data_IF_941824405592
#
_entry.id   IF_941824405592
#
_cell.length_a   1.000
_cell.length_b   1.000
_cell.length_c   1.000
_cell.angle_alpha   90.00
_cell.angle_beta   90.00
_cell.angle_gamma   90.00
#
_symmetry.space_group_name_H-M   'P 1'
#
loop_
_entity.id
_entity.type
_entity.pdbx_description
1 polymer ?
#
# COMPACT_ATOMS: atom_id res chain seq x y z
N UNK A 1 7.97 -10.56 -5.15
CA UNK A 1 6.95 -11.23 -6.68
C UNK A 1 5.82 -10.73 -7.14
N UNK A 2 4.77 -11.15 -6.27
CA UNK A 2 3.22 -11.00 -6.09
C UNK A 2 3.57 -9.21 -7.05
N UNK A 3 4.12 -8.02 -6.60
CA UNK A 3 4.02 -7.06 -7.11
C UNK A 3 4.95 -6.65 -8.64
N UNK A 4 5.66 -7.93 -9.20
CA UNK A 4 6.46 -7.93 -9.85
C UNK A 4 7.56 -7.42 -9.92
N UNK A 5 8.41 -6.62 -8.73
CA UNK A 5 9.28 -6.34 -8.81
C UNK A 5 11.11 -7.30 -8.70
N UNK A 6 10.58 -8.58 -8.60
CA UNK A 6 11.27 -9.61 -8.46
C UNK A 6 10.91 -10.44 -9.36
N UNK A 7 12.23 -11.09 -10.31
CA UNK A 7 12.14 -12.27 -11.26
C UNK A 7 11.28 -13.73 -10.28
N UNK A 8 10.72 -14.51 -11.00
CA UNK A 8 10.38 -16.03 -10.73
C UNK A 8 11.36 -16.85 -11.90
N UNK A 9 11.89 -18.08 -11.32
CA UNK A 9 12.95 -19.17 -12.17
C UNK A 9 11.88 -20.03 -12.44
N UNK A 10 10.19 -20.38 -12.08
CA UNK A 10 9.46 -21.56 -11.88
C UNK A 10 8.72 -21.04 -11.81
N UNK A 11 7.74 -21.48 -11.26
CA UNK A 11 5.93 -21.56 -10.73
C UNK A 11 4.91 -20.47 -11.43
N UNK A 12 3.52 -19.50 -10.92
CA UNK A 12 2.84 -19.08 -11.47
C UNK A 12 2.48 -18.11 -10.57
N UNK A 13 2.17 -16.76 -10.58
CA UNK A 13 1.94 -15.55 -9.94
C UNK A 13 0.26 -15.19 -10.59
N UNK A 14 -0.62 -15.71 -10.12
CA UNK A 14 -2.20 -14.91 -11.08
C UNK A 14 -2.28 -14.05 -10.19
N UNK A 15 -2.90 -12.48 -10.31
CA UNK A 15 -3.83 -11.43 -9.76
C UNK A 15 -5.12 -11.36 -10.53
N UNK A 16 -5.92 -11.89 -10.93
CA UNK A 16 -7.08 -11.79 -11.63
C UNK A 16 -6.62 -12.86 -12.19
N UNK A 17 -6.70 -12.47 -13.96
CA UNK A 17 -6.74 -13.24 -15.68
C UNK A 17 -4.72 -13.26 -15.51
N UNK A 18 -4.66 -12.58 -15.53
CA UNK A 18 -2.64 -11.92 -15.13
C UNK A 18 -1.79 -12.52 -14.49
N UNK A 19 -0.88 -13.90 -15.61
CA UNK A 19 0.37 -14.38 -14.76
C UNK A 19 1.21 -13.25 -14.58
N UNK A 20 1.32 -12.99 -13.68
CA UNK A 20 2.49 -11.94 -13.09
C UNK A 20 4.00 -12.46 -13.32
N UNK A 21 4.12 -13.47 -13.61
CA UNK A 21 5.64 -14.53 -14.15
C UNK A 21 5.93 -14.02 -15.53
N UNK A 22 5.31 -13.92 -15.80
CA UNK A 22 5.25 -14.11 -18.11
C UNK A 22 5.01 -12.72 -18.18
N UNK A 23 4.16 -12.02 -17.83
CA UNK A 23 3.38 -10.66 -17.80
C UNK A 23 4.52 -9.71 -18.80
N UNK A 24 4.29 -9.01 -19.80
CA UNK A 24 5.07 -8.12 -20.19
C UNK A 24 5.12 -6.39 -19.19
N UNK A 25 6.13 -5.92 -19.33
CA UNK A 25 6.52 -4.74 -19.01
C UNK A 25 5.12 -3.86 -18.60
N UNK A 26 4.46 -3.56 -19.63
CA UNK A 26 3.61 -2.80 -19.80
C UNK A 26 2.29 -3.58 -18.83
N UNK A 27 2.18 -4.74 -18.80
CA UNK A 27 0.91 -5.30 -18.24
C UNK A 27 1.48 -5.04 -16.74
N UNK A 28 2.10 -5.76 -16.36
CA UNK A 28 2.61 -5.11 -14.61
C UNK A 28 2.10 -3.56 -14.77
N UNK A 29 2.50 -2.79 -15.39
CA UNK A 29 2.69 -1.26 -15.03
C UNK A 29 1.28 -0.99 -14.91
N UNK A 30 0.35 -1.58 -16.02
CA UNK A 30 -1.53 -1.48 -15.84
C UNK A 30 -1.98 -1.98 -14.49
N UNK A 31 -1.50 -3.27 -14.27
CA UNK A 31 -1.56 -4.15 -12.95
C UNK A 31 -1.00 -2.88 -11.73
N UNK A 32 -0.41 -2.73 -11.96
CA UNK A 32 -0.01 -1.71 -10.27
C UNK A 32 -1.11 -0.52 -10.41
N UNK A 33 -1.16 0.07 -11.38
CA UNK A 33 -2.26 1.14 -11.96
C UNK A 33 -3.17 1.18 -11.63
N UNK A 34 -3.88 0.04 -11.59
CA UNK A 34 -5.89 0.06 -11.52
C UNK A 34 -5.83 -1.31 -10.50
N UNK A 35 -5.46 -2.44 -10.39
CA UNK A 35 -6.00 -3.58 -9.48
C UNK A 35 -4.88 -3.39 -8.62
N UNK A 36 -3.22 -3.34 -8.31
CA UNK A 36 -3.10 -4.16 -7.48
C UNK A 36 -1.80 -2.71 -6.08
N UNK A 37 -2.56 -1.77 -5.62
CA UNK A 37 -2.08 -1.66 -4.95
C UNK A 37 -0.77 -1.55 -3.61
N UNK A 38 -0.10 -1.24 -3.17
CA UNK A 38 1.15 -1.15 -2.71
C UNK A 38 1.43 -0.30 -1.59
N UNK A 39 1.91 -0.87 -0.33
CA UNK A 39 2.22 -0.12 0.87
C UNK A 39 3.06 -0.93 1.35
N UNK A 40 3.91 -0.37 0.93
CA UNK A 40 5.62 -0.45 1.21
C UNK A 40 5.48 -0.25 2.43
N UNK A 41 7.16 -1.13 3.13
CA UNK A 41 7.78 -0.86 4.23
C UNK A 41 7.92 0.51 4.33
N UNK A 42 8.60 1.15 4.03
CA UNK A 42 9.22 2.46 3.35
C UNK A 42 8.64 3.27 2.55
N UNK A 43 8.54 4.79 2.70
CA UNK A 43 7.81 5.68 1.14
C UNK A 43 8.76 5.86 0.52
N UNK A 44 8.30 5.44 -0.93
CA UNK A 44 9.16 5.80 -1.83
C UNK A 44 8.49 6.95 -3.02
N UNK A 45 9.32 7.85 -2.79
CA UNK A 45 8.40 8.95 -3.65
C UNK A 45 10.14 9.72 -4.29
N UNK A 46 9.74 10.91 -5.63
CA UNK A 46 10.53 11.51 -6.07
C UNK A 46 10.23 12.68 -5.09
N UNK A 47 11.73 12.98 -4.63
CA UNK A 47 11.97 14.65 -4.39
C UNK A 47 11.34 16.02 -4.74
N UNK A 48 11.16 17.04 -3.89
CA UNK A 48 10.99 18.00 -4.77
C UNK A 48 9.09 17.89 -4.79
N UNK A 49 8.81 16.61 -4.58
CA UNK A 49 6.82 16.67 -5.00
C UNK A 49 6.27 16.61 -4.36
N UNK A 50 5.18 17.15 -3.51
CA UNK A 50 4.52 18.08 -2.80
C UNK A 50 3.55 16.57 -2.16
N UNK A 51 3.67 16.39 -0.85
CA UNK A 51 2.96 15.47 -0.08
C UNK A 51 1.31 15.45 -0.74
N UNK A 52 0.51 16.61 -0.72
CA UNK A 52 -0.85 16.32 -2.13
C UNK A 52 -0.45 15.56 -2.71
N UNK A 53 0.52 16.01 -3.81
CA UNK A 53 0.59 15.40 -5.23
C UNK A 53 1.21 13.72 -5.32
N UNK A 54 1.68 13.50 -4.26
CA UNK A 54 2.35 12.26 -3.73
C UNK A 54 0.83 11.36 -3.66
N UNK A 55 0.23 11.75 -2.53
CA UNK A 55 -1.40 10.95 -2.42
C UNK A 55 -2.13 11.03 -3.26
N UNK A 56 -2.51 12.18 -4.24
CA UNK A 56 -3.16 12.28 -5.64
C UNK A 56 -2.67 11.62 -6.76
N UNK A 57 -1.90 11.13 -6.56
CA UNK A 57 -1.08 10.93 -7.84
C UNK A 57 -1.43 9.40 -7.90
N UNK A 58 -1.90 8.63 -7.14
CA UNK A 58 -2.82 7.53 -7.57
C UNK A 58 -4.09 7.25 -8.81
N UNK A 59 -4.86 7.95 -8.15
CA UNK A 59 -5.91 8.74 -8.61
C UNK A 59 -6.48 9.66 -10.25
N UNK A 60 -5.07 10.29 -10.27
CA UNK A 60 -4.80 10.88 -11.59
C UNK A 60 -4.54 9.95 -12.05
N UNK A 61 -3.06 8.70 -11.56
CA UNK A 61 -2.94 8.14 -13.00
C UNK A 61 -4.08 7.45 -13.72
N UNK A 62 -5.22 7.18 -12.92
CA UNK A 62 -6.37 6.54 -13.18
C UNK A 62 -7.52 6.65 -13.91
N UNK A 63 -7.02 8.22 -14.21
CA UNK A 63 -8.03 9.42 -14.92
C UNK A 63 -8.85 10.46 -14.23
N UNK A 64 -8.66 10.58 -13.34
CA UNK A 64 -9.36 11.54 -12.38
C UNK A 64 -8.81 13.05 -12.63
N UNK A 65 -9.74 13.72 -12.34
CA UNK A 65 -9.21 14.84 -12.54
C UNK A 65 -8.62 15.18 -11.21
N UNK A 66 -7.93 16.43 -11.29
CA UNK A 66 -6.53 17.13 -10.40
C UNK A 66 -7.68 17.06 -8.91
N UNK A 67 -9.00 17.92 -9.36
CA UNK A 67 -9.90 18.45 -8.18
C UNK A 67 -10.23 17.34 -7.02
N UNK A 68 -10.47 16.13 -7.78
CA UNK A 68 -11.07 15.08 -7.10
C UNK A 68 -9.95 14.17 -7.00
N UNK A 69 -9.19 14.07 -7.27
CA UNK A 69 -7.53 13.19 -6.67
C UNK A 69 -7.23 13.94 -5.44
N UNK A 70 -7.48 15.86 -5.42
CA UNK A 70 -7.05 16.51 -4.72
C UNK A 70 -8.02 16.75 -2.99
N UNK A 71 -8.73 16.12 -3.56
CA UNK A 71 -10.01 16.39 -2.68
C UNK A 71 -10.13 14.77 -1.76
N UNK A 72 -10.18 14.29 -2.82
CA UNK A 72 -9.92 12.73 -1.85
C UNK A 72 -8.25 12.60 -1.17
N UNK A 73 -6.89 13.29 -1.72
CA UNK A 73 -5.93 13.01 -0.82
C UNK A 73 -5.97 14.12 0.54
N UNK A 74 -6.83 14.86 0.33
CA UNK A 74 -6.82 15.87 1.77
C UNK A 74 -7.53 15.20 3.16
N UNK A 75 -8.58 14.50 2.26
CA UNK A 75 -9.51 13.67 3.21
C UNK A 75 -8.58 12.44 3.82
N UNK A 76 -7.78 11.84 3.17
CA UNK A 76 -7.27 10.89 3.54
C UNK A 76 -5.86 11.17 4.80
N UNK A 77 -5.42 12.57 4.56
CA UNK A 77 -4.48 13.02 5.28
C UNK A 77 -4.62 13.54 6.20
N UNK A 78 -5.89 14.16 6.46
CA UNK A 78 -6.77 14.82 7.78
C UNK A 78 -7.44 13.31 8.11
N UNK A 79 -7.61 12.19 8.03
CA UNK A 79 -8.00 10.53 8.55
C UNK A 79 -6.78 10.39 9.15
N UNK A 80 -5.52 10.58 8.64
CA UNK A 80 -4.29 10.06 9.08
C UNK A 80 -3.32 10.70 9.91
N UNK A 81 -3.73 12.07 10.10
CA UNK A 81 -3.22 12.96 11.32
C UNK A 81 -2.19 13.73 10.66
N UNK A 82 -2.14 13.89 9.33
CA UNK A 82 -1.02 14.80 8.33
C UNK A 82 -1.66 16.42 8.53
N UNK A 83 -1.04 17.00 9.62
CA UNK A 83 -1.14 18.86 9.90
C UNK A 83 -0.97 19.18 8.15
N UNK A 84 -1.60 20.13 7.78
CA UNK A 84 -2.01 20.92 6.48
C UNK A 84 -0.52 21.32 5.89
N UNK A 85 -0.36 22.32 7.40
CA UNK A 85 1.13 23.03 6.91
C UNK A 85 2.58 21.71 5.90
N UNK A 86 2.08 20.38 6.29
CA UNK A 86 3.16 19.98 5.80
C UNK A 86 2.50 19.11 4.42
N UNK A 87 1.39 19.60 3.67
CA UNK A 87 0.53 19.11 2.62
C UNK A 87 1.50 19.17 1.20
N UNK A 88 2.04 21.00 1.75
CA UNK A 88 2.85 21.54 0.05
C UNK A 88 4.39 20.74 0.13
N UNK A 89 4.82 20.23 1.62
CA UNK A 89 6.12 19.90 1.74
C UNK A 89 6.36 18.73 1.09
N UNK A 90 7.96 18.46 0.27
CA UNK A 90 7.91 16.98 0.24
C UNK A 90 8.09 16.24 1.49
N UNK A 91 7.41 15.05 1.15
CA UNK A 91 7.83 13.88 2.74
C UNK A 91 9.06 13.75 3.09
N UNK A 92 9.98 13.75 1.68
CA UNK A 92 11.23 13.14 2.10
C UNK A 92 11.95 13.91 3.30
N UNK A 93 11.33 15.13 4.30
CA UNK A 93 11.79 15.55 5.45
C UNK A 93 10.97 15.30 6.51
N UNK A 94 9.76 14.70 6.46
CA UNK A 94 9.11 13.92 7.47
C UNK A 94 9.83 12.90 8.22
N UNK A 95 9.45 12.90 9.89
CA UNK A 95 9.46 11.56 10.56
C UNK A 95 8.92 10.69 9.98
N UNK A 96 9.83 9.56 10.37
CA UNK A 96 9.13 8.03 10.00
C UNK A 96 7.75 7.89 10.18
N UNK A 97 7.14 7.89 10.80
CA UNK A 97 5.87 8.17 11.26
C UNK A 97 4.70 8.46 10.50
N UNK A 98 5.81 9.83 10.19
CA UNK A 98 4.36 10.72 9.43
C UNK A 98 4.88 10.06 7.56
N UNK A 99 6.22 10.23 7.76
CA UNK A 99 6.54 9.05 6.09
C UNK A 99 5.03 8.26 5.82
N UNK A 100 5.38 6.94 7.05
CA UNK A 100 4.76 5.95 6.86
C UNK A 100 2.85 5.99 6.61
N UNK A 101 2.29 7.45 7.15
CA UNK A 101 0.57 7.30 6.99
C UNK A 101 0.66 8.26 5.57
N UNK A 102 2.20 9.25 5.30
CA UNK A 102 1.28 9.59 3.61
C UNK A 102 1.77 8.18 3.13
N UNK A 103 2.39 7.43 3.15
CA UNK A 103 2.58 6.12 2.48
C UNK A 103 1.26 5.33 2.64
N UNK A 104 0.51 4.97 3.15
CA UNK A 104 -0.66 4.42 3.69
C UNK A 104 -1.80 5.32 2.70
N UNK A 105 -1.75 6.50 2.98
CA UNK A 105 -2.95 7.76 2.23
C UNK A 105 -2.78 7.50 0.74
N UNK A 106 -1.54 7.54 0.53
CA UNK A 106 -1.23 6.80 -0.88
C UNK A 106 -1.52 5.76 -1.31
N UNK A 107 -1.24 4.29 -0.56
CA UNK A 107 -1.93 3.14 -1.08
C UNK A 107 -3.41 3.34 -0.73
N UNK A 108 -3.96 3.45 -0.41
CA UNK A 108 -5.52 3.60 -0.12
C UNK A 108 -5.96 4.91 -1.19
N UNK A 109 -5.47 5.60 -1.48
CA UNK A 109 -5.84 6.50 -2.76
C UNK A 109 -6.65 6.43 -3.76
N UNK A 110 -6.62 4.88 -4.09
CA UNK A 110 -7.05 4.68 -4.84
C UNK A 110 -7.81 3.19 -4.53
N UNK A 111 -9.25 2.81 -5.04
CA UNK A 111 -9.88 1.70 -4.34
C UNK A 111 -9.39 0.45 -5.46
N UNK A 112 -8.25 0.04 -4.88
CA UNK A 112 -7.38 -1.38 -5.39
C UNK A 112 -8.31 -2.75 -5.22
N UNK A 113 -8.58 -3.19 -6.58
CA UNK A 113 -9.19 -4.79 -6.32
C UNK A 113 -8.38 -5.82 -5.03
N UNK A 114 -6.62 -5.70 -5.12
CA UNK A 114 -5.75 -5.84 -4.09
C UNK A 114 -5.48 -4.93 -3.64
N UNK A 115 -4.95 -5.65 -2.49
CA UNK A 115 -3.73 -4.38 -1.75
C UNK A 115 -2.57 -5.89 -1.21
N UNK A 116 -1.74 -4.95 -1.55
CA UNK A 116 -0.11 -5.87 -0.82
C UNK A 116 -0.18 -4.76 0.11
N UNK A 117 -0.26 -5.03 1.79
CA UNK A 117 0.65 -4.69 2.92
C UNK A 117 1.91 -5.02 3.85
N UNK A 118 2.90 -4.22 3.81
CA UNK A 118 4.40 -4.42 3.91
C UNK A 118 4.32 -3.57 5.60
N UNK A 119 3.95 -4.45 6.47
CA UNK A 119 4.28 -3.32 8.22
C UNK A 119 2.95 -2.57 8.20
N UNK A 120 1.65 -2.43 8.01
CA UNK A 120 1.37 -0.89 7.33
C UNK A 120 1.14 -0.14 8.76
N UNK A 121 1.47 -1.01 10.12
CA UNK A 121 1.18 -0.52 11.37
C UNK A 121 2.44 -0.37 12.08
N UNK A 122 3.44 -0.34 11.90
CA UNK A 122 5.31 -0.19 12.00
C UNK A 122 5.30 1.74 12.53
N UNK A 123 5.67 1.58 13.52
CA UNK A 123 6.07 2.94 13.94
C UNK A 123 4.66 3.94 13.71
N UNK A 124 3.66 3.72 14.49
CA UNK A 124 2.21 4.06 14.97
C UNK A 124 2.11 4.42 15.81
N UNK A 125 2.18 5.50 16.07
CA UNK A 125 1.17 5.53 17.81
C UNK A 125 -0.49 4.46 17.58
N UNK A 126 -1.42 4.30 19.12
CA UNK A 126 -2.23 3.30 19.06
C UNK A 126 -3.67 4.02 18.33
N UNK A 127 -3.75 5.56 18.50
CA UNK A 127 -4.56 6.18 17.24
C UNK A 127 -4.37 6.07 15.91
N UNK A 128 -3.72 6.55 15.11
CA UNK A 128 -2.88 6.06 14.05
C UNK A 128 -3.07 4.21 13.46
N UNK A 129 -2.83 3.74 14.62
CA UNK A 129 -2.90 2.13 14.25
C UNK A 129 -4.10 1.84 14.14
N UNK A 130 -5.42 2.30 15.08
CA UNK A 130 -6.59 1.98 15.04
C UNK A 130 -7.57 2.77 13.39
N UNK A 131 -6.84 3.39 13.19
CA UNK A 131 -7.13 4.49 11.71
C UNK A 131 -6.57 3.09 10.68
N UNK A 132 -6.19 3.14 10.97
CA UNK A 132 -4.97 2.35 9.93
C UNK A 132 -5.90 0.76 9.69
N UNK A 133 -6.00 -0.34 10.83
CA UNK A 133 -6.79 -1.11 10.58
C UNK A 133 -8.26 -0.89 10.19
N UNK A 134 -9.23 0.06 10.90
CA UNK A 134 -10.54 0.97 10.03
C UNK A 134 -10.48 1.08 8.39
N UNK A 135 -9.34 1.34 8.07
CA UNK A 135 -9.38 1.43 6.47
C UNK A 135 -8.90 0.54 5.90
N UNK A 136 -8.29 -0.62 6.48
CA UNK A 136 -8.17 -2.11 5.94
C UNK A 136 -9.33 -3.04 6.09
N UNK A 137 -9.80 -2.71 6.78
CA UNK A 137 -11.48 -3.23 7.06
C UNK A 137 -12.23 -2.30 6.23
N UNK A 138 -12.73 -1.56 5.78
CA UNK A 138 -13.42 -0.95 4.95
C UNK A 138 -13.24 -1.20 3.60
N UNK A 139 -11.76 -1.37 3.14
CA UNK A 139 -11.10 -2.09 1.81
C UNK A 139 -11.66 -3.38 1.70
N UNK A 140 -11.21 -4.08 3.10
CA UNK A 140 -11.83 -5.80 2.84
C UNK A 140 -13.71 -5.25 2.53
N UNK A 141 -14.33 -5.08 3.33
CA UNK A 141 -16.13 -4.63 3.49
C UNK A 141 -16.12 -4.75 1.85
N UNK A 142 -15.39 -3.92 0.94
CA UNK A 142 -15.49 -3.27 0.02
C UNK A 142 -14.90 -4.06 -1.09
N UNK A 143 -14.96 -5.27 -0.70
CA UNK A 143 -14.13 -6.93 -1.20
C UNK A 143 -12.82 -6.76 -2.42
N UNK A 144 -12.14 -6.12 -1.93
CA UNK A 144 -10.39 -6.19 -1.89
C UNK A 144 -9.91 -7.26 -1.22
N UNK A 145 -9.30 -8.05 -2.34
CA UNK A 145 -8.37 -9.05 -1.68
C UNK A 145 -7.16 -8.36 -1.05
N UNK A 146 -6.79 -8.57 0.39
CA UNK A 146 -5.39 -7.90 0.95
C UNK A 146 -4.47 -9.35 1.40
N UNK A 147 -2.92 -8.97 1.08
CA UNK A 147 -2.41 -9.75 1.64
C UNK A 147 -1.42 -8.80 2.35
N UNK A 148 -1.15 -9.11 3.63
CA UNK A 148 0.20 -8.52 4.56
C UNK A 148 0.58 -8.84 5.20
N UNK A 149 1.84 -8.41 5.56
CA UNK A 149 2.73 -8.72 6.64
C UNK A 149 2.63 -8.15 7.61
N UNK A 150 2.69 -8.25 8.95
CA UNK A 150 2.12 -7.80 10.16
C UNK A 150 3.44 -8.19 11.29
N UNK A 151 4.36 -7.49 11.86
CA UNK A 151 4.66 -7.87 13.16
C UNK A 151 4.03 -7.78 14.27
N UNK A 152 3.20 -6.67 14.55
CA UNK A 152 2.04 -6.97 15.39
C UNK A 152 1.20 -7.96 15.48
N UNK A 153 1.46 -8.63 16.21
CA UNK A 153 0.54 -9.98 16.01
C UNK A 153 -1.38 -9.07 16.74
N UNK A 154 -1.39 -8.02 17.76
CA UNK A 154 -2.42 -8.08 17.99
C UNK A 154 -3.20 -7.21 16.66
N UNK A 155 -2.73 -6.81 15.94
CA UNK A 155 -2.91 -5.76 14.65
C UNK A 155 -3.33 -7.35 13.84
N UNK A 156 -2.22 -8.40 13.31
CA UNK A 156 -3.02 -9.24 12.83
C UNK A 156 -4.02 -10.13 12.94
N UNK A 157 -3.77 -10.16 14.28
CA UNK A 157 -5.64 -11.03 14.80
C UNK A 157 -6.68 -10.61 14.71
N UNK A 158 -6.66 -9.03 14.70
CA UNK A 158 -7.64 -8.33 14.39
C UNK A 158 -8.35 -8.39 12.88
N UNK A 159 -7.38 -8.25 12.10
CA UNK A 159 -7.50 -8.12 10.54
C UNK A 159 -8.08 -9.02 9.80
N UNK A 160 -7.00 -9.87 9.98
CA UNK A 160 -6.39 -11.00 9.07
C UNK A 160 -7.57 -12.32 9.05
N UNK A 161 -8.05 -12.94 8.31
CA UNK A 161 -8.84 -13.74 8.30
C UNK A 161 -8.19 -15.33 7.93
N UNK A 162 -6.86 -15.42 7.76
CA UNK A 162 -6.17 -16.68 7.68
C UNK A 162 -4.70 -16.40 7.50
N UNK A 163 -4.11 -17.01 7.65
CA UNK A 163 -2.38 -16.89 8.37
C UNK A 163 -1.43 -17.86 7.36
N UNK A 164 -0.65 -17.50 6.79
CA UNK A 164 0.21 -18.33 5.90
C UNK A 164 1.65 -18.07 6.41
N UNK A 165 1.94 -19.41 7.06
CA UNK A 165 3.77 -19.64 7.54
C UNK A 165 4.41 -19.55 6.08
N UNK A 166 5.33 -18.87 6.08
CA UNK A 166 6.27 -18.63 4.60
C UNK A 166 7.46 -19.55 5.35
N UNK A 167 8.19 -19.97 6.64
CA UNK A 167 9.00 -20.28 7.13
C UNK A 167 9.14 -22.11 6.39
N UNK A 168 7.75 -22.74 6.33
CA UNK A 168 7.68 -23.89 5.73
C UNK A 168 8.14 -24.18 3.90
N UNK A 169 8.45 -22.66 3.56
CA UNK A 169 9.09 -22.80 2.49
C UNK A 169 10.16 -22.38 1.96
N UNK A 170 10.65 -21.79 2.93
CA UNK A 170 12.22 -21.52 3.18
C UNK A 170 12.87 -22.87 2.82
N UNK A 171 14.01 -22.85 1.78
CA UNK A 171 15.02 -23.88 1.69
C UNK A 171 16.08 -23.82 2.94
N UNK A 172 15.74 -25.24 3.87
CA UNK A 172 15.97 -25.75 4.89
C UNK A 172 17.86 -25.46 4.39
N UNK A 173 18.00 -24.40 5.84
CA UNK A 173 19.10 -24.26 5.91
C UNK A 173 19.96 -26.13 6.09
N UNK A 174 20.06 -26.65 4.65
CA UNK A 174 21.17 -27.68 5.13
C UNK A 174 22.27 -27.67 6.17
N UNK A 175 22.04 -28.54 7.92
CA UNK A 175 22.96 -28.46 8.56
C UNK A 175 24.47 -29.06 7.96
#
# INVERSE_FOLDING_TARGET
>A
MIYGNYLTQSGRIMVGDLDVVTAAPRQVIQLRRTTLGYVSQFLRVVPRVSTLDVVAEPLMATGSDRATAEAQAKTLLHRLNIPERLWQLSPTTFSGGEQQRVNIARGFAYPYPALLLDEPTASLDPTNRATVLAMIAEAKARGAAIIGIFHDHAARDEICDRQFDVTQYTPGLAA
#
